data_IF_921649655272
#
_entry.id   IF_921649655272
#
_cell.length_a   1.000
_cell.length_b   1.000
_cell.length_c   1.000
_cell.angle_alpha   90.00
_cell.angle_beta   90.00
_cell.angle_gamma   90.00
#
_symmetry.space_group_name_H-M   'P 1'
#
loop_
_entity.id
_entity.type
_entity.pdbx_description
1 polymer ?
#
# COMPACT_ATOMS: atom_id res chain seq x y z
N UNK A 1 -9.86 -24.90 4.86
CA UNK A 1 -9.51 -24.38 6.14
C UNK A 1 -10.46 -23.05 6.90
N UNK A 2 -11.15 -22.60 6.11
CA UNK A 2 -12.28 -21.81 6.65
C UNK A 2 -13.27 -22.44 7.69
N UNK A 3 -13.92 -23.23 6.49
CA UNK A 3 -15.01 -24.77 7.23
C UNK A 3 -14.50 -25.29 8.47
N UNK A 4 -12.97 -25.52 8.47
CA UNK A 4 -12.61 -26.47 9.51
C UNK A 4 -12.67 -25.74 10.94
N UNK A 5 -12.50 -24.51 10.74
CA UNK A 5 -11.96 -23.62 11.88
C UNK A 5 -13.88 -23.61 12.44
N UNK A 6 -14.59 -23.28 11.47
CA UNK A 6 -16.23 -22.93 12.12
C UNK A 6 -17.27 -24.00 12.07
N UNK A 7 -16.39 -25.20 12.01
CA UNK A 7 -16.65 -26.64 12.57
C UNK A 7 -16.19 -27.48 13.73
N UNK A 8 -15.24 -27.08 14.06
CA UNK A 8 -14.28 -27.29 15.07
C UNK A 8 -14.95 -26.90 16.69
N UNK A 9 -15.08 -28.03 17.21
CA UNK A 9 -15.46 -27.89 19.03
C UNK A 9 -15.49 -27.05 19.42
N UNK A 10 -14.17 -27.08 19.69
CA UNK A 10 -13.29 -25.86 20.54
C UNK A 10 -13.86 -24.08 19.84
N UNK A 11 -14.28 -23.70 18.63
CA UNK A 11 -15.11 -22.99 18.22
C UNK A 11 -16.42 -22.92 18.16
N UNK A 12 -16.84 -23.51 18.81
CA UNK A 12 -18.54 -23.25 18.84
C UNK A 12 -19.02 -22.26 19.60
N UNK A 13 -18.37 -21.60 20.58
CA UNK A 13 -18.74 -20.62 21.19
C UNK A 13 -18.39 -19.62 20.95
N UNK A 14 -17.50 -19.27 19.67
CA UNK A 14 -16.56 -18.02 18.87
C UNK A 14 -17.68 -17.48 18.54
N UNK A 15 -17.31 -16.38 18.37
CA UNK A 15 -18.35 -14.82 18.06
C UNK A 15 -17.55 -14.92 15.93
N UNK A 16 -18.83 -14.64 15.32
CA UNK A 16 -18.41 -14.51 13.60
C UNK A 16 -17.21 -13.52 13.64
N UNK A 17 -17.15 -12.49 14.67
CA UNK A 17 -15.85 -11.38 14.53
C UNK A 17 -14.52 -12.00 14.87
N UNK A 18 -14.36 -13.01 15.76
CA UNK A 18 -13.44 -14.00 16.51
C UNK A 18 -12.76 -14.87 14.80
N UNK A 19 -14.06 -15.52 14.35
CA UNK A 19 -13.71 -16.34 13.10
C UNK A 19 -12.55 -15.80 12.42
N UNK A 20 -13.78 -14.57 11.79
CA UNK A 20 -12.78 -14.27 11.14
C UNK A 20 -11.94 -13.52 11.07
N UNK A 21 -11.43 -12.71 12.83
CA UNK A 21 -9.81 -12.25 13.11
C UNK A 21 -9.07 -14.11 13.15
N UNK A 22 -9.51 -14.80 12.98
CA UNK A 22 -8.75 -15.82 13.12
C UNK A 22 -8.21 -16.13 11.29
N UNK A 23 -9.44 -16.12 10.59
CA UNK A 23 -9.04 -16.38 9.03
C UNK A 23 -8.57 -15.54 8.65
N UNK A 24 -8.44 -14.06 9.23
CA UNK A 24 -6.90 -13.20 8.57
C UNK A 24 -6.20 -13.29 8.77
N UNK A 25 -5.92 -13.78 10.35
CA UNK A 25 -4.80 -14.04 10.93
C UNK A 25 -3.79 -15.15 10.27
N UNK A 26 -4.86 -16.35 9.94
CA UNK A 26 -4.00 -17.49 9.45
C UNK A 26 -3.80 -17.12 7.51
N UNK A 27 -4.65 -16.34 6.89
CA UNK A 27 -4.07 -15.20 5.62
C UNK A 27 -2.92 -14.89 5.51
N UNK A 28 -2.80 -13.45 6.93
CA UNK A 28 -1.84 -12.97 7.02
C UNK A 28 -0.60 -14.07 7.31
N UNK A 29 -0.33 -15.28 8.19
CA UNK A 29 0.94 -16.28 8.13
C UNK A 29 0.66 -16.88 7.11
N UNK A 30 0.02 -17.40 6.34
CA UNK A 30 0.81 -18.00 5.38
C UNK A 30 0.72 -17.18 3.82
N UNK A 31 0.01 -15.77 3.54
CA UNK A 31 0.64 -15.35 3.04
C UNK A 31 2.26 -14.51 2.97
N UNK A 32 2.52 -14.22 4.42
CA UNK A 32 3.76 -13.92 4.90
C UNK A 32 4.96 -15.04 4.52
N UNK A 33 4.81 -15.83 4.88
CA UNK A 33 5.63 -17.34 4.61
C UNK A 33 5.59 -17.54 2.63
N UNK A 34 4.32 -17.43 2.54
CA UNK A 34 4.76 -17.31 0.58
C UNK A 34 5.09 -16.42 -0.31
N UNK A 35 5.03 -15.31 0.38
CA UNK A 35 5.52 -14.03 -0.05
C UNK A 35 6.32 -14.00 -1.47
N UNK A 36 7.68 -14.46 -0.72
CA UNK A 36 9.11 -14.51 -1.77
C UNK A 36 8.21 -15.27 -3.07
N UNK A 37 7.41 -15.95 -2.73
CA UNK A 37 7.28 -17.29 -3.84
C UNK A 37 5.81 -16.87 -4.94
N UNK A 38 5.35 -15.81 -4.37
CA UNK A 38 4.20 -15.78 -5.03
C UNK A 38 3.65 -13.98 -5.39
N UNK A 39 4.37 -13.20 -4.59
CA UNK A 39 4.38 -11.90 -5.27
C UNK A 39 5.47 -11.90 -6.06
N UNK A 40 5.28 -10.76 -7.18
CA UNK A 40 6.07 -10.47 -8.44
C UNK A 40 7.01 -11.97 -9.02
N UNK A 41 6.34 -12.98 -8.57
CA UNK A 41 7.71 -14.11 -8.88
C UNK A 41 7.72 -14.55 -10.53
N UNK A 42 7.26 -14.36 -11.02
CA UNK A 42 7.73 -14.38 -12.81
C UNK A 42 8.01 -12.64 -13.13
N UNK A 43 9.20 -12.81 -14.70
CA UNK A 43 9.89 -12.14 -14.83
C UNK A 43 9.01 -10.92 -15.59
N UNK A 44 7.74 -11.44 -16.24
CA UNK A 44 6.84 -10.75 -16.76
C UNK A 44 5.70 -9.61 -15.86
N UNK A 45 6.31 -10.15 -14.97
CA UNK A 45 5.29 -9.45 -13.19
C UNK A 45 6.09 -8.36 -13.42
N UNK A 46 7.42 -8.36 -13.38
CA UNK A 46 8.67 -7.47 -13.47
C UNK A 46 8.54 -6.73 -14.70
N UNK A 47 8.27 -7.04 -15.47
CA UNK A 47 8.29 -6.37 -16.56
C UNK A 47 6.76 -5.59 -16.69
N UNK A 48 6.29 -5.98 -16.53
CA UNK A 48 4.66 -5.43 -16.47
C UNK A 48 4.56 -4.20 -15.39
N UNK A 49 5.26 -4.79 -14.18
CA UNK A 49 5.45 -3.55 -13.19
C UNK A 49 6.27 -2.12 -13.35
N UNK A 50 7.65 -2.20 -14.29
CA UNK A 50 8.13 -1.50 -15.14
C UNK A 50 7.66 -0.79 -15.94
N UNK A 51 6.92 -1.12 -16.85
CA UNK A 51 5.71 -0.51 -17.65
C UNK A 51 5.33 0.35 -17.32
N UNK A 52 4.20 -0.27 -16.42
CA UNK A 52 3.65 0.87 -15.33
C UNK A 52 4.36 2.07 -15.04
N UNK A 53 5.58 1.92 -14.45
CA UNK A 53 5.85 2.81 -13.73
C UNK A 53 6.26 3.71 -14.53
N UNK A 54 7.21 3.42 -15.29
CA UNK A 54 8.01 4.40 -16.88
C UNK A 54 6.52 4.91 -17.29
N UNK A 55 5.33 4.43 -17.68
CA UNK A 55 4.21 5.34 -18.18
C UNK A 55 4.10 6.38 -17.36
N UNK A 56 3.41 5.84 -15.76
CA UNK A 56 3.33 6.64 -14.54
C UNK A 56 3.81 8.18 -15.19
N UNK A 57 5.34 7.44 -14.94
CA UNK A 57 6.38 8.85 -14.50
C UNK A 57 6.52 10.16 -15.81
N UNK A 58 6.26 9.17 -16.64
CA UNK A 58 6.24 10.18 -18.44
C UNK A 58 4.77 10.73 -18.34
N UNK A 59 3.75 10.53 -17.85
CA UNK A 59 2.27 11.22 -18.10
C UNK A 59 2.56 12.11 -16.71
N UNK A 60 2.90 11.86 -15.62
CA UNK A 60 2.65 13.12 -14.67
C UNK A 60 3.40 14.40 -15.00
N UNK A 61 4.25 14.44 -15.87
CA UNK A 61 4.94 15.57 -16.43
C UNK A 61 3.72 16.53 -17.21
N UNK A 62 3.43 16.14 -18.01
CA UNK A 62 1.82 17.18 -18.48
C UNK A 62 0.87 16.60 -18.28
N UNK A 63 0.20 15.44 -18.02
CA UNK A 63 -1.36 15.34 -17.64
C UNK A 63 -1.57 16.08 -16.62
N UNK A 64 -2.46 16.56 -16.54
CA UNK A 64 -3.50 17.44 -15.46
C UNK A 64 -4.87 17.03 -15.61
N UNK A 65 -5.33 17.71 -14.36
CA UNK A 65 -6.59 16.83 -13.70
C UNK A 65 -7.71 17.51 -15.05
N UNK A 66 -7.47 18.47 -15.96
CA UNK A 66 -8.35 19.05 -17.00
C UNK A 66 -8.53 17.58 -18.56
N UNK A 67 -7.33 16.98 -18.61
CA UNK A 67 -7.20 15.87 -19.45
C UNK A 67 -8.08 14.49 -19.10
N UNK A 68 -8.69 14.92 -17.78
CA UNK A 68 -8.94 13.58 -17.50
C UNK A 68 -10.70 13.85 -16.87
N UNK A 69 -11.15 14.97 -17.43
CA UNK A 69 -12.17 15.62 -17.14
C UNK A 69 -12.26 15.78 -15.24
N UNK A 70 -11.26 16.14 -14.56
CA UNK A 70 -11.99 16.03 -13.06
C UNK A 70 -11.75 17.51 -12.94
N UNK A 71 -13.19 17.76 -12.18
CA UNK A 71 -13.86 19.12 -11.69
C UNK A 71 -13.03 20.01 -10.89
N UNK A 72 -12.59 21.54 -11.09
CA UNK A 72 -11.77 21.94 -10.28
C UNK A 72 -11.84 21.56 -9.04
N UNK A 73 -13.31 21.57 -8.49
CA UNK A 73 -13.76 21.30 -7.24
C UNK A 73 -12.95 20.32 -6.17
N UNK A 74 -12.28 19.29 -6.97
CA UNK A 74 -11.82 17.90 -6.65
C UNK A 74 -10.67 17.86 -6.75
N UNK A 75 -9.97 18.92 -7.36
CA UNK A 75 -8.27 19.44 -7.61
C UNK A 75 -7.55 19.36 -6.40
N UNK A 76 -7.10 18.06 -5.59
CA UNK A 76 -5.96 18.17 -4.81
C UNK A 76 -4.64 18.01 -5.56
N UNK A 77 -3.56 18.85 -5.27
CA UNK A 77 -2.32 18.89 -5.66
C UNK A 77 -1.62 17.97 -5.39
N UNK A 78 -1.82 17.24 -4.51
CA UNK A 78 -0.90 15.74 -3.56
C UNK A 78 -1.97 14.68 -4.33
N UNK A 79 -3.06 14.93 -5.22
CA UNK A 79 -3.81 13.00 -4.98
C UNK A 79 -2.84 12.51 -6.58
N UNK A 80 -2.64 13.29 -7.43
CA UNK A 80 -2.38 13.00 -9.24
C UNK A 80 -1.17 12.39 -9.53
N UNK A 81 -0.30 12.64 -8.27
CA UNK A 81 1.35 12.47 -7.85
C UNK A 81 2.05 10.94 -7.68
N UNK A 82 1.19 10.05 -7.45
CA UNK A 82 1.09 8.82 -6.94
C UNK A 82 1.88 7.99 -8.02
N UNK A 83 3.44 7.34 -8.09
CA UNK A 83 3.79 6.13 -8.28
C UNK A 83 3.98 4.90 -7.48
N UNK A 84 3.30 4.18 -7.19
CA UNK A 84 3.24 3.13 -6.47
C UNK A 84 3.66 2.10 -6.75
N UNK A 85 5.37 1.67 -6.30
CA UNK A 85 6.30 0.59 -6.55
C UNK A 85 5.60 -0.76 -7.00
N UNK A 86 5.93 -0.92 -8.09
CA UNK A 86 5.21 -2.74 -8.19
C UNK A 86 3.29 -3.06 -8.27
N UNK A 87 3.08 -1.64 -8.66
CA UNK A 87 1.33 -1.88 -9.37
C UNK A 87 0.28 -2.94 -9.45
N UNK A 88 1.32 -3.21 -10.49
CA UNK A 88 0.66 -4.40 -11.26
C UNK A 88 0.76 -5.80 -10.58
N UNK A 89 1.89 -5.99 -10.36
CA UNK A 89 2.29 -7.08 -8.83
C UNK A 89 1.39 -7.20 -7.38
N UNK A 90 1.16 -5.81 -7.21
CA UNK A 90 -0.29 -5.51 -5.86
C UNK A 90 -1.22 -5.82 -6.41
N UNK A 91 -1.77 -5.14 -7.50
CA UNK A 91 -3.01 -5.36 -7.84
C UNK A 91 -2.84 -7.07 -8.20
N UNK A 92 -2.43 -8.04 -8.93
CA UNK A 92 -2.33 -9.46 -9.26
C UNK A 92 -2.23 -10.33 -8.16
N UNK A 93 -1.70 -9.47 -6.35
CA UNK A 93 -1.51 -10.48 -5.68
C UNK A 93 -3.17 -10.37 -4.69
N UNK A 94 -3.03 -8.84 -4.68
CA UNK A 94 -4.74 -8.85 -3.85
C UNK A 94 -5.71 -9.81 -4.64
N UNK A 95 -6.02 -9.56 -6.20
CA UNK A 95 -6.75 -10.55 -7.22
C UNK A 95 -6.85 -11.91 -6.60
N UNK A 96 -5.44 -12.39 -6.24
CA UNK A 96 -5.08 -14.05 -6.26
C UNK A 96 -5.21 -14.34 -4.98
N UNK A 97 -4.92 -13.87 -3.80
CA UNK A 97 -4.72 -14.09 -2.32
C UNK A 97 -5.47 -13.88 -1.51
N UNK A 98 -5.93 -12.62 -1.68
CA UNK A 98 -7.47 -11.84 -0.77
C UNK A 98 -8.30 -13.02 -0.75
N UNK A 99 -9.12 -13.63 0.40
CA UNK A 99 -10.17 -14.39 0.90
C UNK A 99 -11.48 -14.07 0.32
N UNK A 100 -11.54 -14.82 -0.76
CA UNK A 100 -13.17 -14.49 -1.98
C UNK A 100 -14.05 -13.81 -0.62
N UNK A 101 -14.12 -14.29 0.42
CA UNK A 101 -15.56 -14.05 0.89
C UNK A 101 -15.35 -12.24 1.46
N UNK A 102 -13.70 -11.70 0.98
CA UNK A 102 -13.62 -10.48 1.76
C UNK A 102 -13.37 -9.64 0.31
N UNK A 103 -13.27 -10.19 -0.89
CA UNK A 103 -13.26 -10.02 -1.92
C UNK A 103 -14.64 -9.63 -2.51
N UNK A 104 -15.88 -8.65 -1.82
CA UNK A 104 -17.26 -8.31 -2.92
C UNK A 104 -17.22 -6.97 -2.32
N UNK A 105 -18.76 -7.29 -2.97
CA UNK A 105 -19.03 -5.97 -3.09
C UNK A 105 -17.97 -4.65 -3.05
N UNK A 106 -18.20 -3.20 -2.08
CA UNK A 106 -17.40 -2.24 -2.16
C UNK A 106 -15.77 -2.48 -2.19
N UNK A 107 -15.52 -3.10 -1.60
CA UNK A 107 -14.27 -3.72 -1.52
C UNK A 107 -13.40 -4.50 -3.06
N UNK A 108 -14.59 -5.19 -3.77
CA UNK A 108 -13.92 -5.78 -4.76
C UNK A 108 -14.40 -4.42 -5.83
N UNK A 109 -15.57 -3.33 -5.90
CA UNK A 109 -15.70 -2.44 -6.60
C UNK A 109 -14.18 -1.35 -7.02
N UNK A 110 -13.48 -1.23 -5.58
CA UNK A 110 -12.31 -0.43 -5.66
C UNK A 110 -11.35 -0.92 -6.55
N UNK A 111 -11.61 -2.46 -6.28
CA UNK A 111 -10.12 -2.90 -6.78
C UNK A 111 -10.39 -3.10 -8.69
N UNK A 112 -11.46 -3.08 -8.72
CA UNK A 112 -12.16 -3.35 -10.23
C UNK A 112 -11.63 -1.91 -11.02
N UNK A 113 -12.13 -0.79 -9.94
CA UNK A 113 -11.66 0.13 -10.53
C UNK A 113 -10.30 0.77 -10.39
N UNK A 114 -9.71 -0.11 -9.82
CA UNK A 114 -7.96 0.19 -9.66
C UNK A 114 -7.04 -0.31 -11.03
N UNK A 115 -7.66 -1.84 -10.85
CA UNK A 115 -7.66 -2.29 -12.10
C UNK A 115 -7.63 -2.07 -13.85
N UNK A 116 -9.11 -0.79 -13.66
CA UNK A 116 -9.60 -0.36 -14.80
C UNK A 116 -8.56 0.99 -15.21
N UNK A 117 -8.22 2.00 -13.48
CA UNK A 117 -7.40 2.54 -13.71
C UNK A 117 -5.70 2.17 -14.42
N UNK A 118 -5.10 1.61 -13.68
CA UNK A 118 -3.82 0.49 -14.41
C UNK A 118 -4.05 0.65 -15.91
N UNK A 119 -5.15 -0.09 -16.22
CA UNK A 119 -5.35 -0.60 -18.04
C UNK A 119 -5.50 0.82 -18.85
N UNK A 120 -5.78 1.64 -18.20
CA UNK A 120 -6.50 2.95 -18.59
C UNK A 120 -4.89 4.16 -18.91
N UNK A 121 -3.67 3.75 -17.72
CA UNK A 121 -2.73 4.21 -17.72
C UNK A 121 -1.52 3.70 -18.86
N UNK A 122 -1.60 2.64 -18.90
CA UNK A 122 -0.95 1.57 -19.88
C UNK A 122 -1.46 1.62 -21.43
N UNK A 123 -2.66 2.09 -21.52
CA UNK A 123 -3.58 2.19 -23.03
C UNK A 123 -3.61 3.69 -23.51
N UNK A 124 -3.36 4.54 -22.85
CA UNK A 124 -3.94 5.93 -22.79
C UNK A 124 -3.21 6.63 -23.98
N UNK A 125 -3.51 7.48 -25.17
CA UNK A 125 -3.15 8.15 -25.95
C UNK A 125 -3.86 9.13 -26.24
N UNK A 126 -3.43 10.18 -27.42
CA UNK A 126 -3.85 11.81 -27.09
C UNK A 126 -5.04 11.52 -27.09
N UNK A 127 -6.08 10.80 -28.13
CA UNK A 127 -7.60 11.07 -27.86
C UNK A 127 -8.06 10.67 -26.73
N UNK A 128 -7.72 9.47 -25.63
CA UNK A 128 -7.92 9.22 -24.52
C UNK A 128 -7.97 10.85 -23.38
N UNK A 129 -7.11 11.88 -24.18
CA UNK A 129 -6.44 12.78 -22.81
C UNK A 129 -6.98 14.06 -23.62
N UNK A 130 -7.69 13.86 -24.47
CA UNK A 130 -8.67 15.22 -25.30
C UNK A 130 -7.81 15.96 -26.08
N UNK A 131 -6.61 15.62 -26.60
CA UNK A 131 -5.43 15.96 -27.11
C UNK A 131 -5.03 15.23 -28.63
N UNK A 132 -4.23 16.42 -29.60
CA UNK A 132 -4.25 15.80 -30.98
C UNK A 132 -2.89 14.92 -30.43
N UNK A 133 -2.37 13.62 -31.37
CA UNK A 133 -1.73 12.63 -31.37
C UNK A 133 -0.29 13.14 -31.26
N UNK A 134 -0.41 13.96 -32.23
CA UNK A 134 1.01 14.72 -32.74
C UNK A 134 1.63 15.65 -30.99
N UNK A 135 0.20 16.04 -30.72
CA UNK A 135 0.92 16.74 -29.09
C UNK A 135 1.40 16.00 -27.85
N UNK A 136 0.52 14.81 -28.25
CA UNK A 136 1.03 13.71 -26.77
C UNK A 136 2.00 13.21 -27.54
N UNK A 137 2.72 12.74 -28.93
CA UNK A 137 3.96 12.19 -29.26
C UNK A 137 4.89 13.29 -28.68
N UNK A 138 4.67 14.17 -28.97
CA UNK A 138 5.92 15.69 -28.54
C UNK A 138 5.83 15.74 -26.90
N UNK A 139 4.77 15.73 -25.97
CA UNK A 139 5.00 15.14 -24.51
C UNK A 139 5.47 13.93 -24.19
N UNK A 140 5.52 13.24 -24.71
CA UNK A 140 5.96 12.25 -24.30
C UNK A 140 7.28 11.90 -24.46
N UNK A 141 7.90 11.99 -25.61
CA UNK A 141 9.62 12.30 -25.50
C UNK A 141 10.08 13.42 -25.29
N UNK A 142 9.20 14.61 -24.57
CA UNK A 142 10.03 15.45 -24.03
C UNK A 142 10.04 15.13 -22.54
N UNK A 143 9.37 13.91 -22.12
CA UNK A 143 8.81 13.54 -21.06
C UNK A 143 10.57 12.40 -21.16
N UNK A 144 10.64 11.65 -21.26
CA UNK A 144 11.66 11.16 -21.47
C UNK A 144 12.90 11.88 -21.79
N UNK A 145 13.45 12.81 -22.87
CA UNK A 145 14.53 13.18 -21.93
C UNK A 145 14.41 14.13 -21.43
N UNK A 146 13.21 14.56 -20.32
CA UNK A 146 13.41 15.14 -18.96
C UNK A 146 13.89 14.00 -18.22
N UNK A 147 13.70 13.18 -18.43
CA UNK A 147 14.14 11.48 -16.90
C UNK A 147 15.52 11.46 -17.74
N UNK A 148 16.60 11.44 -18.82
CA UNK A 148 17.92 10.88 -19.34
C UNK A 148 18.39 12.23 -18.63
N UNK A 149 18.18 13.54 -18.17
CA UNK A 149 19.31 14.33 -17.98
C UNK A 149 19.42 14.48 -16.13
N UNK A 150 18.47 14.19 -15.53
CA UNK A 150 18.43 13.78 -13.91
C UNK A 150 19.15 12.50 -14.26
N UNK A 151 19.73 11.58 -14.61
CA UNK A 151 19.92 10.78 -14.28
C UNK A 151 21.70 10.71 -15.09
N UNK A 152 22.23 11.68 -15.41
CA UNK A 152 23.67 11.89 -15.73
C UNK A 152 24.09 13.15 -14.58
N UNK A 153 24.05 12.40 -13.34
CA UNK A 153 25.05 13.00 -12.44
C UNK A 153 25.97 12.09 -11.77
N UNK A 154 27.44 12.13 -11.74
CA UNK A 154 28.77 10.96 -11.84
C UNK A 154 28.02 10.17 -11.01
N UNK A 155 28.14 8.68 -12.13
CA UNK A 155 28.40 7.55 -11.32
C UNK A 155 29.56 6.96 -10.83
N UNK A 156 29.70 6.59 -9.70
CA UNK A 156 30.89 5.83 -9.00
C UNK A 156 30.60 4.66 -8.95
N UNK A 157 31.36 3.84 -9.53
CA UNK A 157 30.66 2.38 -9.58
C UNK A 157 31.59 1.44 -8.30
N UNK A 158 29.92 1.17 -7.66
CA UNK A 158 30.63 0.14 -6.26
C UNK A 158 29.66 -1.37 -6.41
N UNK A 159 29.95 -2.03 -7.18
CA UNK A 159 29.55 -3.38 -7.37
C UNK A 159 29.17 -4.20 -5.81
N UNK A 160 28.32 -5.50 -6.49
CA UNK A 160 27.66 -6.29 -5.32
C UNK A 160 29.15 -6.72 -4.95
N UNK A 161 28.67 -6.78 -3.56
CA UNK A 161 29.55 -7.34 -2.19
C UNK A 161 28.45 -8.20 -1.39
N UNK A 162 28.58 -9.23 -1.26
CA UNK A 162 27.69 -10.08 -0.26
C UNK A 162 29.07 -9.41 1.37
N UNK A 163 27.96 -10.27 2.68
CA UNK A 163 28.67 -10.53 3.62
C UNK A 163 28.62 -9.58 4.88
N UNK A 164 28.22 -9.54 6.08
CA UNK A 164 28.66 -9.70 7.31
C UNK A 164 29.98 -9.06 7.90
N UNK A 165 28.41 -7.71 9.13
CA UNK A 165 28.92 -7.59 10.73
C UNK A 165 30.19 -6.69 10.30
N UNK A 166 29.42 -5.25 11.70
CA UNK A 166 30.04 -4.91 12.56
C UNK A 166 29.61 -3.41 12.96
N UNK A 167 28.94 -3.40 13.84
CA UNK A 167 28.65 -1.62 14.30
C UNK A 167 29.65 -0.48 14.04
N UNK A 168 28.76 0.73 14.00
CA UNK A 168 29.34 1.49 14.66
C UNK A 168 28.41 2.83 14.78
N UNK A 169 28.12 2.88 16.08
CA UNK A 169 26.94 3.63 16.44
C UNK A 169 27.11 4.74 16.52
N UNK A 170 26.50 5.94 15.55
CA UNK A 170 25.71 7.09 16.24
C UNK A 170 24.77 7.53 15.46
N UNK A 171 23.56 7.90 15.64
CA UNK A 171 23.14 8.92 16.28
C UNK A 171 21.50 9.11 16.73
N UNK A 172 21.70 10.35 18.21
CA UNK A 172 20.09 10.53 18.84
C UNK A 172 18.93 10.50 17.99
N UNK A 173 17.82 10.98 19.22
CA UNK A 173 16.48 11.63 19.11
C UNK A 173 15.51 10.88 18.21
N UNK A 174 14.68 10.68 19.68
CA UNK A 174 13.49 10.27 19.36
C UNK A 174 12.72 9.50 18.16
N UNK A 175 11.92 8.25 19.05
CA UNK A 175 11.26 7.71 18.39
C UNK A 175 10.97 6.37 17.78
N UNK A 176 12.13 5.72 16.90
CA UNK A 176 12.65 4.88 16.10
C UNK A 176 12.86 3.35 16.68
N UNK A 177 13.12 3.49 17.69
CA UNK A 177 13.66 1.78 18.45
C UNK A 177 12.53 1.26 19.15
N UNK A 178 12.44 -0.06 18.01
CA UNK A 178 11.61 -0.87 18.79
C UNK A 178 12.57 -2.40 18.92
N UNK A 179 12.99 -2.34 20.68
CA UNK A 179 14.08 -3.04 20.65
C UNK A 179 14.28 -4.20 20.92
N UNK A 180 12.68 -4.79 20.29
CA UNK A 180 12.83 -6.61 20.16
C UNK A 180 12.16 -6.96 18.88
N UNK A 181 11.94 -5.82 17.76
CA UNK A 181 11.50 -5.67 16.23
C UNK A 181 12.14 -7.31 15.50
N UNK A 182 13.49 -7.02 15.75
CA UNK A 182 14.53 -7.73 15.17
C UNK A 182 14.77 -8.98 15.74
N UNK A 183 14.45 -9.22 16.74
CA UNK A 183 15.30 -10.18 17.79
C UNK A 183 13.97 -12.17 17.69
N UNK A 184 14.45 -12.84 17.43
CA UNK A 184 14.38 -14.41 17.50
C UNK A 184 13.55 -14.43 18.59
N UNK A 185 12.39 -15.15 18.81
CA UNK A 185 11.30 -15.62 19.93
C UNK A 185 12.16 -16.35 20.86
N UNK A 186 13.36 -17.37 20.08
CA UNK A 186 14.29 -18.35 20.94
C UNK A 186 15.94 -17.63 21.74
N UNK A 187 15.84 -16.38 21.17
CA UNK A 187 16.71 -15.85 21.98
C UNK A 187 16.69 -14.47 23.12
N UNK A 188 15.38 -14.28 23.68
CA UNK A 188 14.68 -13.57 24.81
C UNK A 188 14.99 -13.94 25.48
N UNK A 189 15.28 -13.56 27.25
CA UNK A 189 15.44 -13.85 28.15
C UNK A 189 14.10 -13.99 29.03
N UNK A 190 13.49 -14.77 30.21
CA UNK A 190 12.41 -14.64 30.45
C UNK A 190 12.33 -12.58 30.98
N UNK A 191 13.10 -12.03 31.80
CA UNK A 191 13.54 -11.02 31.72
C UNK A 191 12.68 -9.52 30.48
N UNK A 192 13.26 -10.22 29.33
CA UNK A 192 13.02 -9.04 28.44
C UNK A 192 11.55 -9.76 27.53
N UNK A 193 11.39 -10.75 27.72
CA UNK A 193 10.08 -11.24 27.65
C UNK A 193 8.90 -10.18 28.14
N UNK A 194 8.88 -10.31 29.70
CA UNK A 194 8.48 -9.69 30.43
C UNK A 194 8.33 -8.08 30.05
N UNK A 195 9.50 -7.74 29.76
CA UNK A 195 9.77 -6.08 29.11
C UNK A 195 8.91 -5.64 27.64
N UNK A 196 8.69 -6.83 27.00
CA UNK A 196 7.94 -6.37 25.60
C UNK A 196 6.73 -6.47 25.76
N UNK A 197 6.11 -7.90 26.45
CA UNK A 197 4.70 -7.70 26.93
C UNK A 197 4.14 -6.43 27.63
N UNK A 198 5.05 -5.72 28.44
CA UNK A 198 5.16 -4.10 29.34
C UNK A 198 4.90 -3.59 28.05
N UNK A 199 5.68 -3.41 26.74
CA UNK A 199 5.61 -2.50 25.93
C UNK A 199 4.50 -2.59 25.23
N UNK A 200 3.96 -3.81 24.77
CA UNK A 200 2.51 -4.56 23.41
C UNK A 200 1.50 -3.50 24.59
N UNK A 201 1.70 -4.16 25.90
CA UNK A 201 0.18 -3.51 26.65
C UNK A 201 -0.06 -2.42 26.67
N UNK A 202 1.03 -1.24 26.45
CA UNK A 202 0.97 0.05 26.52
C UNK A 202 0.93 0.66 25.36
N UNK A 203 1.09 -0.05 24.25
CA UNK A 203 1.01 0.57 22.62
C UNK A 203 -0.43 0.31 22.45
N UNK A 204 -0.82 -1.18 22.89
CA UNK A 204 -2.31 -1.73 22.78
C UNK A 204 -3.45 -0.29 23.54
N UNK A 205 -2.82 -0.33 24.76
CA UNK A 205 -3.80 0.62 25.19
C UNK A 205 -3.90 2.16 24.97
N UNK A 206 -2.65 2.74 24.25
CA UNK A 206 -2.65 4.40 23.45
C UNK A 206 -3.80 3.56 21.95
N UNK A 207 -3.72 2.85 21.59
CA UNK A 207 -4.13 2.53 20.13
C UNK A 207 -5.87 2.53 20.69
N UNK A 208 -6.23 1.64 21.44
CA UNK A 208 -7.55 1.38 22.36
C UNK A 208 -8.06 2.71 22.90
N UNK A 209 -7.24 3.47 23.66
CA UNK A 209 -7.57 5.10 23.67
C UNK A 209 -7.92 6.19 22.73
N UNK A 210 -6.95 6.03 21.83
CA UNK A 210 -6.88 7.20 20.33
C UNK A 210 -7.80 6.64 20.12
N UNK A 211 -8.68 5.15 19.72
CA UNK A 211 -9.47 4.81 18.53
C UNK A 211 -11.13 5.31 18.92
N UNK A 212 -10.96 5.38 20.34
CA UNK A 212 -11.98 5.73 21.02
C UNK A 212 -12.19 7.06 21.27
N UNK A 213 -11.27 7.92 21.49
CA UNK A 213 -11.32 9.57 21.18
C UNK A 213 -12.04 9.73 20.08
N UNK A 214 -11.32 8.65 18.54
CA UNK A 214 -11.37 9.81 17.43
C UNK A 214 -13.02 9.49 16.92
N UNK A 215 -13.03 8.03 17.67
CA UNK A 215 -14.71 7.08 17.85
C UNK A 215 -15.90 8.60 18.27
N UNK A 216 -15.47 9.29 19.44
CA UNK A 216 -15.79 10.72 19.66
C UNK A 216 -16.08 11.90 19.23
N UNK A 217 -15.15 12.17 18.43
CA UNK A 217 -15.01 12.98 17.23
C UNK A 217 -15.71 12.73 15.81
N UNK A 218 -15.92 11.44 15.70
CA UNK A 218 -16.60 10.93 14.61
C UNK A 218 -17.97 11.33 14.72
N UNK A 219 -18.50 11.94 15.97
CA UNK A 219 -20.16 11.77 15.93
C UNK A 219 -20.33 13.82 16.08
N UNK A 220 -19.04 14.42 16.04
CA UNK A 220 -19.39 15.97 15.73
C UNK A 220 -19.47 16.18 14.07
N UNK A 221 -19.37 15.01 12.93
CA UNK A 221 -19.55 15.77 12.20
C UNK A 221 -21.28 15.58 11.14
N UNK A 222 -22.24 14.92 12.29
CA UNK A 222 -23.50 15.15 11.32
C UNK A 222 -23.98 16.37 12.65
N UNK A 223 -23.35 17.10 13.50
CA UNK A 223 -23.94 18.53 13.60
C UNK A 223 -23.20 19.53 12.37
N UNK A 224 -22.11 19.01 12.00
CA UNK A 224 -21.55 20.17 11.19
C UNK A 224 -22.76 20.28 9.92
N UNK A 225 -23.10 19.17 9.53
CA UNK A 225 -24.37 18.92 8.55
C UNK A 225 -24.90 19.72 8.29
N UNK A 226 -26.23 19.99 9.76
CA UNK A 226 -27.28 19.90 10.48
C UNK A 226 -26.90 21.77 10.30
N UNK A 227 -26.40 22.45 10.19
CA UNK A 227 -25.52 23.76 9.84
C UNK A 227 -25.69 24.25 8.94
N UNK A 228 -25.47 23.84 7.89
CA UNK A 228 -25.48 24.54 6.64
C UNK A 228 -27.05 24.67 5.92
N UNK A 229 -28.05 24.16 5.99
CA UNK A 229 -29.29 24.00 5.59
C UNK A 229 -30.39 25.07 6.05
N UNK A 230 -29.49 26.33 7.57
CA UNK A 230 -30.50 27.47 7.61
C UNK A 230 -29.46 28.92 7.33
N UNK A 231 -28.91 29.22 6.38
CA UNK A 231 -28.13 30.17 6.23
C UNK A 231 -28.34 30.84 4.53
#
# INVERSE_FOLDING_TARGET
>A
MEAAIRGHPLWADATHQEIDHAEQGLEKYIMTKLFDRTFAASPEDAAADAEVSDKIALLQRFVRPHHLDIPKVLNNEASWLANPPQLHSNLKFVQLFRRETKLVSEVEYYLTNLISAKMFIINVNGQSLSMEESEFQKHMESAKLGTQMSVAGPSSPQGLATSTRGLQKQIDAEGSRFPFMDSETENLTPAELKQLHGLYRKTVTRYALLSKALRKLSIDEDQLLASVDDS
#
